data_IF_331094004783
#
_entry.id   IF_331094004783
#
_cell.length_a   1.000
_cell.length_b   1.000
_cell.length_c   1.000
_cell.angle_alpha   90.00
_cell.angle_beta   90.00
_cell.angle_gamma   90.00
#
_symmetry.space_group_name_H-M   'P 1'
#
loop_
_entity.id
_entity.type
_entity.pdbx_description
1 polymer ?
#
# COMPACT_ATOMS: atom_id res chain seq x y z
N UNK A 1 5.96 -7.57 -14.72
CA UNK A 1 6.55 -6.00 -13.64
C UNK A 1 5.68 -5.26 -12.66
N UNK A 2 5.84 -5.52 -11.55
CA UNK A 2 5.21 -4.92 -10.55
C UNK A 2 5.27 -2.86 -10.18
N UNK A 3 6.70 -2.96 -10.91
CA UNK A 3 7.01 -1.55 -10.46
C UNK A 3 8.07 -1.10 -11.93
N UNK A 4 7.50 0.51 -11.63
CA UNK A 4 8.16 1.03 -12.75
C UNK A 4 8.69 2.37 -12.43
N UNK A 5 9.94 1.99 -12.53
CA UNK A 5 10.91 3.74 -12.89
C UNK A 5 10.75 4.51 -13.71
N UNK A 6 10.85 6.32 -13.71
CA UNK A 6 10.56 6.50 -14.52
C UNK A 6 11.48 8.14 -14.23
N UNK A 7 12.37 8.32 -15.00
CA UNK A 7 13.49 9.60 -15.10
C UNK A 7 12.49 10.54 -15.11
N UNK A 8 12.98 11.30 -13.39
CA UNK A 8 12.58 12.48 -12.68
C UNK A 8 13.37 13.70 -12.56
N UNK A 9 12.86 14.64 -11.87
CA UNK A 9 13.81 15.64 -11.55
C UNK A 9 13.75 15.66 -9.98
N UNK A 10 12.35 14.87 -8.57
CA UNK A 10 12.20 14.75 -7.65
C UNK A 10 12.00 13.19 -7.69
N UNK A 11 11.58 13.03 -6.26
CA UNK A 11 11.00 11.69 -6.06
C UNK A 11 9.29 11.72 -6.15
N UNK A 12 8.58 10.81 -6.18
CA UNK A 12 7.70 10.64 -5.83
C UNK A 12 6.92 9.76 -6.72
N UNK A 13 5.32 9.48 -6.48
CA UNK A 13 4.63 8.26 -7.15
C UNK A 13 3.71 9.30 -8.61
N UNK A 14 4.11 8.76 -9.85
CA UNK A 14 2.95 8.89 -10.60
C UNK A 14 1.65 8.41 -10.63
N UNK A 15 1.66 7.00 -10.40
CA UNK A 15 0.00 6.87 -10.22
C UNK A 15 0.35 4.94 -9.49
N UNK A 16 -0.54 4.85 -8.62
CA UNK A 16 -0.60 3.65 -8.46
C UNK A 16 -2.03 2.18 -9.36
N UNK A 17 -1.67 1.11 -9.43
CA UNK A 17 -2.38 0.33 -10.23
C UNK A 17 -2.69 -1.09 -9.31
N UNK A 18 -3.82 -1.64 -9.36
CA UNK A 18 -4.89 -2.34 -9.21
C UNK A 18 -5.54 -3.19 -10.16
N UNK A 19 -4.89 -4.74 -10.15
CA UNK A 19 -5.32 -5.35 -11.33
C UNK A 19 -6.83 -5.87 -10.72
N UNK A 20 -7.88 -5.83 -11.82
CA UNK A 20 -9.03 -6.01 -11.79
C UNK A 20 -9.54 -7.68 -11.89
N UNK A 21 -10.68 -8.72 -11.89
CA UNK A 21 -10.80 -10.28 -11.99
C UNK A 21 -10.89 -10.09 -13.56
N UNK A 22 -11.96 -9.45 -14.15
CA UNK A 22 -12.32 -9.28 -15.72
C UNK A 22 -11.98 -7.84 -16.36
N UNK A 23 -11.94 -8.01 -17.81
CA UNK A 23 -11.70 -7.00 -18.26
C UNK A 23 -13.41 -6.24 -18.14
N UNK A 24 -14.26 -6.90 -17.69
CA UNK A 24 -16.05 -6.29 -17.69
C UNK A 24 -15.93 -5.50 -16.78
N UNK A 25 -15.29 -5.72 -15.49
CA UNK A 25 -15.00 -5.04 -14.01
C UNK A 25 -14.51 -4.06 -14.13
N UNK A 26 -13.81 -3.35 -15.44
CA UNK A 26 -13.36 -2.40 -15.76
C UNK A 26 -14.63 -1.33 -16.16
N UNK A 27 -15.65 -1.50 -16.90
CA UNK A 27 -16.61 -0.83 -17.19
C UNK A 27 -17.68 -0.89 -16.07
N UNK A 28 -17.51 -1.66 -15.08
CA UNK A 28 -18.72 -2.09 -13.87
C UNK A 28 -17.77 -0.75 -13.32
N UNK A 29 -16.71 -0.93 -12.20
CA UNK A 29 -16.03 0.31 -11.86
C UNK A 29 -16.00 1.49 -12.28
N UNK A 30 -16.05 1.75 -13.25
CA UNK A 30 -15.90 3.10 -14.12
C UNK A 30 -17.71 3.29 -13.69
N UNK A 31 -18.44 2.76 -13.69
CA UNK A 31 -19.87 3.17 -13.88
C UNK A 31 -20.20 3.85 -12.22
N UNK A 32 -19.48 2.88 -11.32
CA UNK A 32 -19.54 2.68 -9.97
C UNK A 32 -18.62 4.14 -9.34
N UNK A 33 -17.64 4.82 -10.03
CA UNK A 33 -16.99 5.71 -9.66
C UNK A 33 -17.34 7.05 -10.30
N UNK A 34 -17.99 7.07 -11.46
CA UNK A 34 -18.44 8.02 -12.02
C UNK A 34 -19.78 8.19 -11.02
N UNK A 35 -20.51 7.53 -10.62
CA UNK A 35 -21.93 7.92 -9.87
C UNK A 35 -21.24 8.47 -8.41
N UNK A 36 -20.12 8.39 -7.92
CA UNK A 36 -19.30 9.45 -7.04
C UNK A 36 -18.77 10.87 -7.67
N UNK A 37 -19.78 11.08 -9.00
CA UNK A 37 -18.81 12.31 -9.24
C UNK A 37 -17.43 12.38 -9.56
N UNK A 38 -16.31 11.04 -9.40
CA UNK A 38 -14.73 10.85 -10.37
C UNK A 38 -15.23 10.70 -11.44
N UNK A 39 -14.26 11.50 -12.22
CA UNK A 39 -14.33 11.50 -13.79
C UNK A 39 -13.17 10.36 -14.19
N UNK A 40 -13.59 9.82 -14.86
CA UNK A 40 -12.44 8.73 -15.42
C UNK A 40 -11.90 8.86 -16.93
N UNK A 41 -11.35 7.91 -17.56
CA UNK A 41 -10.66 7.93 -18.74
C UNK A 41 -9.85 6.38 -19.01
N UNK A 42 -10.63 5.80 -20.29
CA UNK A 42 -10.20 4.68 -20.52
C UNK A 42 -8.72 5.10 -21.68
N UNK A 43 -7.19 4.43 -21.09
CA UNK A 43 -6.10 4.40 -21.63
C UNK A 43 -6.27 3.51 -22.53
N UNK A 44 -5.61 3.54 -23.27
CA UNK A 44 -5.47 1.88 -24.65
C UNK A 44 -4.68 1.13 -24.13
N UNK A 45 -4.90 -0.34 -24.86
CA UNK A 45 -4.32 -1.14 -24.49
C UNK A 45 -2.75 -0.48 -24.79
N UNK A 46 -1.56 -0.87 -24.23
CA UNK A 46 0.12 -0.76 -24.59
C UNK A 46 -0.20 0.78 -24.35
N UNK A 47 -0.70 1.79 -23.71
CA UNK A 47 -0.24 2.81 -23.10
C UNK A 47 0.98 2.70 -21.80
N UNK A 48 0.65 1.25 -21.58
CA UNK A 48 1.96 0.79 -21.01
C UNK A 48 2.08 -0.71 -21.55
N UNK A 49 3.80 -0.68 -21.63
CA UNK A 49 4.06 -1.86 -21.67
C UNK A 49 3.22 -3.29 -21.82
N UNK A 50 2.68 -4.54 -22.43
CA UNK A 50 2.45 -5.13 -22.43
C UNK A 50 1.23 -5.57 -21.05
N UNK A 51 0.30 -4.24 -21.21
CA UNK A 51 -0.98 -4.08 -20.06
C UNK A 51 -2.27 -3.79 -21.08
N UNK A 52 -3.16 -4.73 -20.43
CA UNK A 52 -4.08 -3.99 -21.64
C UNK A 52 -5.07 -2.62 -21.35
N UNK A 53 -6.29 -2.59 -22.20
CA UNK A 53 -6.71 -1.14 -21.20
C UNK A 53 -7.03 -0.83 -20.32
N UNK A 54 -6.93 0.64 -19.29
CA UNK A 54 -6.67 0.91 -18.23
C UNK A 54 -7.97 1.85 -17.63
N UNK A 55 -8.55 1.69 -16.96
CA UNK A 55 -9.04 3.24 -16.71
C UNK A 55 -8.46 3.72 -15.11
N UNK A 56 -8.42 4.90 -15.57
CA UNK A 56 -7.54 6.30 -14.72
C UNK A 56 -8.83 6.66 -14.29
N UNK A 57 -8.26 7.30 -13.09
CA UNK A 57 -9.08 8.37 -12.46
C UNK A 57 -8.26 9.09 -11.33
N UNK A 58 -8.53 10.03 -10.69
CA UNK A 58 -7.72 10.27 -9.90
C UNK A 58 -8.87 10.20 -8.15
N UNK A 59 -7.90 9.36 -7.18
CA UNK A 59 -8.77 9.66 -6.28
C UNK A 59 -9.19 10.97 -5.24
N UNK A 60 -9.78 10.78 -4.50
CA UNK A 60 -10.53 12.28 -3.46
C UNK A 60 -9.53 12.97 -3.18
N UNK A 61 -8.08 11.84 -2.72
CA UNK A 61 -6.92 12.81 -2.40
C UNK A 61 -5.74 14.01 -3.84
N UNK A 62 -6.23 13.05 -4.95
CA UNK A 62 -5.51 13.65 -5.73
C UNK A 62 -4.72 12.60 -6.33
N UNK A 63 -4.23 11.52 -5.64
CA UNK A 63 -3.54 10.83 -6.41
C UNK A 63 -4.50 9.83 -8.01
N UNK A 64 -3.24 9.85 -9.03
CA UNK A 64 -3.27 9.48 -10.00
C UNK A 64 -3.71 7.72 -9.55
N UNK A 65 -4.92 6.83 -10.17
CA UNK A 65 -5.25 5.27 -9.74
C UNK A 65 -6.10 4.92 -11.27
N UNK A 66 -5.14 3.58 -11.50
CA UNK A 66 -5.31 2.66 -12.14
C UNK A 66 -6.02 1.58 -11.85
N UNK A 67 -7.57 0.85 -12.87
CA UNK A 67 -7.59 -0.22 -12.75
C UNK A 67 -7.04 -0.99 -14.06
N UNK A 68 -6.58 -2.45 -14.33
CA UNK A 68 -6.26 -3.21 -15.07
C UNK A 68 -7.00 -4.57 -14.94
N UNK A 69 -7.05 -5.09 -16.31
CA UNK A 69 -7.29 -6.79 -15.84
C UNK A 69 -6.58 -7.21 -16.34
N UNK A 70 -5.86 -6.79 -18.40
CA UNK A 70 -5.04 -7.75 -18.57
C UNK A 70 -3.64 -7.71 -18.50
N UNK A 71 -2.83 -8.17 -18.37
CA UNK A 71 -0.84 -7.97 -18.12
C UNK A 71 -0.65 -9.10 -18.73
N UNK A 72 0.16 -9.21 -19.16
CA UNK A 72 0.90 -10.46 -19.91
C UNK A 72 1.48 -10.94 -18.96
N UNK A 73 1.12 -12.59 -18.26
CA UNK A 73 1.55 -12.95 -17.81
C UNK A 73 3.27 -14.07 -18.22
N UNK A 74 4.14 -13.75 -17.26
CA UNK A 74 5.40 -14.40 -17.08
C UNK A 74 5.06 -15.27 -15.85
N UNK A 75 5.67 -16.67 -15.68
CA UNK A 75 5.79 -17.23 -14.98
C UNK A 75 6.81 -16.42 -13.55
N UNK A 76 6.32 -17.83 -12.24
CA UNK A 76 7.07 -17.00 -11.27
C UNK A 76 8.51 -17.91 -11.04
N UNK A 77 9.69 -16.90 -10.96
CA UNK A 77 10.88 -17.65 -10.89
C UNK A 77 10.88 -19.72 -10.43
N UNK A 78 9.96 -19.54 -9.50
CA UNK A 78 9.96 -21.35 -9.25
C UNK A 78 8.79 -22.28 -10.34
N UNK A 79 7.89 -21.12 -11.34
CA UNK A 79 7.31 -22.20 -12.31
C UNK A 79 6.08 -22.41 -11.56
N UNK A 80 5.06 -23.36 -12.06
CA UNK A 80 3.84 -23.70 -12.20
C UNK A 80 3.60 -25.19 -11.88
N UNK A 81 4.77 -26.01 -11.80
CA UNK A 81 5.18 -27.57 -12.61
C UNK A 81 5.89 -27.87 -10.97
N UNK A 82 5.29 -28.99 -10.10
CA UNK A 82 6.27 -29.06 -9.03
C UNK A 82 7.42 -28.56 -8.86
N UNK A 83 6.66 -27.02 -8.46
CA UNK A 83 7.86 -25.89 -8.03
C UNK A 83 8.02 -25.90 -6.72
N UNK A 84 9.47 -25.92 -6.46
CA UNK A 84 10.22 -25.54 -5.45
C UNK A 84 9.66 -24.60 -3.95
N UNK A 85 9.80 -24.15 -3.04
CA UNK A 85 9.48 -23.21 -2.62
C UNK A 85 9.64 -22.17 -2.88
N UNK A 86 11.07 -21.81 -2.77
CA UNK A 86 12.10 -20.69 -3.41
C UNK A 86 13.06 -20.82 -4.08
N UNK A 87 13.47 -20.04 -5.09
CA UNK A 87 14.60 -20.42 -6.23
C UNK A 87 15.46 -20.38 -5.48
N UNK A 88 16.78 -20.76 -6.25
CA UNK A 88 17.92 -20.89 -6.01
C UNK A 88 19.07 -20.08 -5.98
N UNK A 89 18.41 -19.30 -7.10
CA UNK A 89 19.25 -17.65 -7.39
C UNK A 89 19.04 -16.85 -6.54
N UNK A 90 18.47 -16.59 -5.76
CA UNK A 90 17.29 -15.63 -4.99
C UNK A 90 18.35 -14.35 -4.18
N UNK A 91 18.05 -12.86 -4.34
CA UNK A 91 19.18 -12.07 -4.54
C UNK A 91 18.70 -11.01 -3.71
N UNK A 92 19.42 -10.75 -2.71
CA UNK A 92 19.08 -9.61 -1.79
C UNK A 92 18.43 -9.80 -0.73
N UNK A 93 17.22 -9.26 -0.29
CA UNK A 93 16.40 -9.71 0.44
C UNK A 93 15.56 -10.41 0.25
N UNK A 94 15.08 -11.03 -1.22
CA UNK A 94 14.40 -12.12 -1.83
C UNK A 94 12.65 -11.69 -1.61
N UNK A 95 12.56 -10.16 -1.67
CA UNK A 95 11.04 -10.47 -1.64
C UNK A 95 10.14 -10.85 -2.33
N UNK A 96 9.06 -11.40 -2.23
CA UNK A 96 7.92 -12.02 -3.04
C UNK A 96 7.50 -11.64 -4.07
N UNK A 97 6.23 -10.56 -3.16
CA UNK A 97 5.51 -9.74 -4.44
C UNK A 97 5.64 -7.93 -4.12
N UNK A 98 5.26 -7.01 -4.45
CA UNK A 98 4.80 -5.84 -4.02
C UNK A 98 3.46 -5.73 -3.23
N UNK A 99 3.10 -5.72 -1.94
CA UNK A 99 2.64 -6.12 -1.21
C UNK A 99 1.09 -5.21 -0.94
N UNK A 100 1.33 -3.80 -0.81
CA UNK A 100 0.72 -2.82 -0.63
C UNK A 100 1.49 -1.31 -0.81
N UNK A 101 0.70 0.08 -0.92
CA UNK A 101 1.00 1.21 -0.52
C UNK A 101 0.49 1.57 0.43
N UNK A 102 1.22 2.93 0.95
CA UNK A 102 0.49 3.81 2.10
C UNK A 102 0.85 4.88 1.06
N UNK A 103 -0.30 5.22 1.29
CA UNK A 103 -0.48 7.27 0.60
C UNK A 103 -0.78 7.97 1.88
N UNK A 104 -0.08 9.18 1.03
CA UNK A 104 0.18 10.56 2.00
C UNK A 104 -1.23 11.22 1.51
N UNK A 105 -2.08 11.74 2.77
CA UNK A 105 -3.36 12.58 2.09
C UNK A 105 -3.56 13.62 2.70
N UNK A 106 -3.70 14.89 2.69
CA UNK A 106 -4.29 16.32 2.28
C UNK A 106 -5.31 15.57 3.61
N UNK A 107 -4.80 16.53 5.46
CA UNK A 107 -5.54 16.54 6.56
C UNK A 107 -5.90 17.61 6.68
N UNK A 108 -6.75 18.74 7.33
CA UNK A 108 -5.92 19.62 7.62
C UNK A 108 -7.71 19.35 8.30
N UNK A 109 -8.39 19.01 9.62
CA UNK A 109 -9.31 19.04 10.23
C UNK A 109 -10.05 20.68 10.97
N UNK A 110 -8.75 22.18 10.28
CA UNK A 110 -9.48 23.23 10.87
C UNK A 110 -9.95 23.58 9.75
N UNK A 111 -9.65 23.36 8.25
CA UNK A 111 -10.48 23.30 7.06
C UNK A 111 -11.47 22.49 6.68
N UNK A 112 -11.73 21.51 7.67
CA UNK A 112 -12.79 20.46 7.56
C UNK A 112 -12.24 19.76 6.30
N UNK A 113 -11.17 19.25 6.06
CA UNK A 113 -10.39 18.58 5.36
C UNK A 113 -10.08 17.04 5.95
N UNK A 114 -10.52 16.08 5.22
CA UNK A 114 -9.96 14.65 6.00
C UNK A 114 -9.89 13.81 4.74
N UNK A 115 -8.89 13.82 3.61
CA UNK A 115 -8.76 13.14 2.34
C UNK A 115 -8.44 11.22 3.02
N UNK A 116 -7.86 11.05 3.89
CA UNK A 116 -8.01 9.59 4.18
C UNK A 116 -9.65 9.38 4.99
N UNK A 117 -10.13 9.73 5.09
CA UNK A 117 -11.66 9.12 5.37
C UNK A 117 -12.12 9.29 4.10
N UNK A 118 -12.37 10.74 3.16
CA UNK A 118 -13.17 10.76 1.85
C UNK A 118 -12.65 9.29 0.86
N UNK A 119 -10.88 9.33 0.84
CA UNK A 119 -10.57 8.02 0.00
C UNK A 119 -11.36 6.94 1.11
N UNK A 120 -11.38 6.50 2.02
CA UNK A 120 -11.35 5.26 2.96
C UNK A 120 -13.22 4.63 2.22
N UNK A 121 -14.14 6.22 2.60
CA UNK A 121 -15.15 5.82 1.65
C UNK A 121 -15.80 5.88 0.56
N UNK A 122 -14.73 6.17 -0.28
CA UNK A 122 -14.84 5.79 -1.96
C UNK A 122 -14.12 4.46 -2.23
N UNK A 123 -13.29 3.95 -1.65
CA UNK A 123 -12.94 2.49 -1.78
C UNK A 123 -14.03 1.62 -1.25
N UNK A 124 -14.06 2.03 -0.11
CA UNK A 124 -15.07 0.85 0.24
C UNK A 124 -16.30 0.88 -0.43
N UNK A 125 -17.01 2.56 -1.08
CA UNK A 125 -18.58 2.70 -1.94
C UNK A 125 -18.34 2.17 -3.49
N UNK A 126 -16.89 2.71 -4.09
CA UNK A 126 -16.87 2.36 -4.98
C UNK A 126 -15.97 1.05 -5.87
N UNK A 127 -15.24 0.95 -4.62
CA UNK A 127 -14.05 -0.11 -5.03
C UNK A 127 -14.37 -1.61 -4.50
N UNK A 128 -15.51 -1.67 -3.46
CA UNK A 128 -16.16 -2.88 -2.65
C UNK A 128 -14.69 -3.44 -1.70
N UNK A 129 -13.66 -2.37 -1.34
CA UNK A 129 -13.03 -2.80 -0.40
C UNK A 129 -13.60 -2.42 0.89
N UNK A 130 -13.05 -3.73 1.40
CA UNK A 130 -13.46 -3.31 3.44
C UNK A 130 -12.30 -2.87 4.43
N UNK A 131 -12.72 -2.30 5.28
CA UNK A 131 -11.57 -0.85 5.91
C UNK A 131 -11.24 -2.50 7.44
N UNK A 132 -9.97 -2.57 7.47
CA UNK A 132 -9.85 -3.68 8.91
C UNK A 132 -9.30 -3.07 10.02
N UNK A 133 -8.29 -1.67 9.53
CA UNK A 133 -7.65 -0.50 10.77
C UNK A 133 -7.82 0.50 10.47
N UNK A 134 -7.74 1.08 11.69
CA UNK A 134 -7.55 2.86 11.61
C UNK A 134 -7.05 3.19 13.00
N UNK A 135 -6.52 4.39 12.45
CA UNK A 135 -5.97 5.54 13.52
C UNK A 135 -6.79 6.62 13.91
N UNK A 136 -7.84 6.74 15.12
CA UNK A 136 -8.74 7.66 15.17
C UNK A 136 -7.89 8.55 16.16
N UNK A 137 -8.01 10.10 15.84
CA UNK A 137 -7.57 11.48 16.73
C UNK A 137 -8.39 12.40 16.86
N UNK A 138 -8.18 13.16 17.67
CA UNK A 138 -8.77 14.66 17.69
C UNK A 138 -10.25 14.07 19.29
N UNK A 139 -10.88 15.26 19.42
CA UNK A 139 -11.45 15.19 20.64
C UNK A 139 -12.76 13.69 20.41
N UNK A 140 -12.66 12.84 21.05
CA UNK A 140 -13.32 11.57 21.54
C UNK A 140 -13.14 10.66 20.08
N UNK A 141 -11.73 10.85 19.60
CA UNK A 141 -11.74 9.88 17.79
C UNK A 141 -12.51 10.17 16.47
N UNK A 142 -12.73 11.39 16.77
CA UNK A 142 -13.55 11.93 15.57
C UNK A 142 -12.80 12.07 14.05
N UNK A 143 -11.52 12.50 14.11
CA UNK A 143 -10.64 12.13 13.05
C UNK A 143 -10.23 10.94 12.77
N UNK A 144 -10.31 10.77 11.88
CA UNK A 144 -9.16 9.33 11.29
C UNK A 144 -7.90 9.98 10.02
N UNK A 145 -7.02 9.84 11.00
CA UNK A 145 -5.69 10.38 11.09
C UNK A 145 -5.66 8.85 9.94
N UNK A 146 -5.51 7.44 9.97
CA UNK A 146 -4.95 6.58 9.26
C UNK A 146 -5.98 5.52 9.01
N UNK A 147 -6.03 4.61 7.75
CA UNK A 147 -7.18 3.97 7.40
C UNK A 147 -6.39 3.08 6.72
N UNK A 148 -6.58 1.51 7.01
CA UNK A 148 -6.37 0.03 6.40
C UNK A 148 -7.24 -0.37 5.92
N UNK A 149 -7.19 -0.80 4.47
CA UNK A 149 -8.25 -1.52 3.59
C UNK A 149 -7.62 -2.73 2.63
N UNK A 150 -8.66 -3.61 2.42
CA UNK A 150 -8.23 -4.91 2.34
C UNK A 150 -9.54 -5.60 1.07
N UNK A 151 -9.26 -5.91 -0.08
CA UNK A 151 -9.67 -6.19 -0.87
C UNK A 151 -9.70 -7.92 -1.39
N UNK A 152 -8.73 -8.29 -0.24
CA UNK A 152 -7.84 -10.36 -0.64
C UNK A 152 -8.29 -10.52 0.68
N UNK A 153 -7.41 -11.40 1.85
CA UNK A 153 -7.60 -12.04 3.13
C UNK A 153 -6.00 -11.70 3.74
N UNK A 154 -5.77 -10.55 3.18
CA UNK A 154 -4.19 -9.82 4.13
C UNK A 154 -4.88 -8.35 5.09
N UNK A 155 -3.90 -8.00 6.04
CA UNK A 155 -4.31 -6.92 6.72
C UNK A 155 -4.47 -6.25 5.90
N UNK A 156 -3.88 -5.33 4.79
CA UNK A 156 -3.96 -4.59 3.80
C UNK A 156 -3.53 -4.70 2.29
N UNK A 157 -4.22 -3.98 1.90
CA UNK A 157 -3.97 -3.89 0.21
C UNK A 157 -3.29 -2.75 -0.43
N UNK A 158 -4.26 -1.56 0.42
CA UNK A 158 -3.87 -0.09 0.55
C UNK A 158 -4.06 0.47 1.68
N UNK A 159 -3.32 1.51 1.94
CA UNK A 159 -3.44 2.59 2.92
C UNK A 159 -3.55 4.10 3.26
N UNK A 160 -3.85 4.51 3.97
CA UNK A 160 -4.12 6.13 4.05
C UNK A 160 -3.37 6.71 5.31
N UNK A 161 -2.68 7.83 5.05
CA UNK A 161 -1.90 8.27 6.34
C UNK A 161 -2.27 9.83 5.74
N UNK A 162 -2.17 10.72 7.49
CA UNK A 162 -2.91 11.72 7.13
C UNK A 162 -1.66 13.03 7.10
N UNK A 163 -1.42 13.76 6.00
CA UNK A 163 -0.45 14.81 6.13
C UNK A 163 -0.30 15.90 5.91
N UNK A 164 0.34 16.96 5.56
CA UNK A 164 0.27 18.47 4.71
C UNK A 164 -0.69 18.45 3.34
N UNK A 165 0.24 17.36 2.51
CA UNK A 165 0.07 17.16 0.94
C UNK A 165 -0.49 16.08 0.81
N UNK A 166 -0.62 15.63 -0.40
CA UNK A 166 -1.28 14.28 -0.89
C UNK A 166 0.65 13.74 -1.55
N UNK A 167 0.47 12.79 -1.47
CA UNK A 167 2.19 12.24 -1.65
C UNK A 167 2.19 10.48 -1.42
N UNK A 168 3.45 9.91 -1.98
CA UNK A 168 3.93 8.18 -1.88
C UNK A 168 4.27 8.47 0.28
N UNK A 169 4.01 7.54 0.73
CA UNK A 169 4.47 7.23 1.54
C UNK A 169 5.44 6.25 1.64
N UNK A 170 4.99 5.25 1.20
CA UNK A 170 5.91 3.78 1.20
C UNK A 170 5.39 3.12 0.11
N UNK A 171 6.30 2.68 -0.50
CA UNK A 171 5.70 0.95 -1.35
C UNK A 171 6.32 -0.37 -0.53
N UNK A 172 5.67 -0.90 -0.50
CA UNK A 172 5.56 -2.23 0.71
C UNK A 172 5.91 -3.47 -0.37
N UNK A 173 6.88 -4.42 0.56
CA UNK A 173 7.31 -5.50 -0.49
C UNK A 173 7.33 -7.07 0.69
N UNK A 174 6.34 -7.90 0.15
CA UNK A 174 6.15 -8.89 1.05
C UNK A 174 7.94 -10.04 1.41
N UNK A 175 7.65 -10.51 2.71
CA UNK A 175 8.36 -11.77 3.22
C UNK A 175 7.64 -12.38 3.88
N UNK A 176 8.32 -13.77 4.17
CA UNK A 176 7.41 -14.33 5.04
C UNK A 176 7.88 -14.55 6.50
N UNK A 177 8.92 -13.97 7.18
CA UNK A 177 9.07 -14.62 8.00
C UNK A 177 9.93 -12.92 8.93
N UNK A 178 9.87 -13.25 10.21
CA UNK A 178 11.09 -12.10 11.26
C UNK A 178 12.41 -12.70 10.37
N UNK A 179 12.80 -13.78 10.50
CA UNK A 179 14.32 -14.48 10.37
C UNK A 179 14.45 -13.82 8.31
N UNK A 180 13.57 -13.38 7.41
CA UNK A 180 13.70 -12.55 6.47
C UNK A 180 13.79 -11.22 6.79
N UNK A 181 13.03 -10.83 7.29
CA UNK A 181 13.34 -9.26 8.04
C UNK A 181 14.75 -9.26 8.69
N UNK A 182 15.52 -9.89 9.46
CA UNK A 182 16.93 -9.92 9.75
C UNK A 182 17.99 -9.70 8.82
N UNK A 183 17.66 -10.90 7.65
CA UNK A 183 18.45 -11.17 6.57
C UNK A 183 18.13 -10.00 5.51
N UNK A 184 17.16 -9.06 5.76
CA UNK A 184 16.85 -8.07 4.91
C UNK A 184 17.69 -6.48 5.43
N UNK A 185 17.66 -6.41 6.84
CA UNK A 185 18.28 -5.98 7.40
C UNK A 185 20.04 -6.17 7.17
N UNK A 186 20.73 -7.28 6.99
CA UNK A 186 22.04 -7.34 7.11
C UNK A 186 22.28 -6.82 5.40
N UNK A 187 21.51 -7.45 4.84
CA UNK A 187 21.57 -7.19 3.51
C UNK A 187 21.70 -5.64 2.85
N UNK A 188 21.00 -4.80 3.74
CA UNK A 188 20.42 -3.19 3.46
C UNK A 188 21.86 -2.38 3.84
N UNK A 189 22.47 -2.99 5.22
CA UNK A 189 23.88 -3.21 5.68
C UNK A 189 24.88 -3.29 5.18
N UNK A 190 25.01 -4.39 4.31
CA UNK A 190 25.96 -4.93 3.16
C UNK A 190 26.36 -3.81 1.93
N UNK A 191 25.01 -3.12 1.73
CA UNK A 191 24.49 -2.15 0.66
C UNK A 191 24.81 -0.99 0.88
N UNK A 192 25.04 -0.30 2.21
CA UNK A 192 25.01 0.95 3.10
C UNK A 192 23.21 1.84 2.47
N UNK A 193 22.22 1.13 2.58
CA UNK A 193 21.32 1.31 2.14
C UNK A 193 20.78 2.27 3.28
N UNK A 194 19.85 3.70 2.70
CA UNK A 194 20.13 4.40 4.39
C UNK A 194 18.52 3.67 4.49
N UNK A 195 18.74 3.29 5.84
CA UNK A 195 17.50 2.49 7.23
C UNK A 195 16.99 4.19 7.53
N UNK A 196 15.59 3.95 7.50
CA UNK A 196 14.37 4.85 8.26
C UNK A 196 14.58 4.31 9.72
N UNK A 197 13.79 3.08 9.48
CA UNK A 197 13.23 2.13 11.00
C UNK A 197 13.76 0.94 10.99
N UNK A 198 14.76 0.43 11.81
CA UNK A 198 15.26 -0.57 11.85
C UNK A 198 14.63 -1.51 12.41
N UNK A 199 14.24 -3.24 12.18
CA UNK A 199 13.78 -4.04 12.15
C UNK A 199 12.78 -4.11 13.69
N UNK A 200 11.26 -4.29 13.34
CA UNK A 200 10.46 -3.71 14.46
C UNK A 200 8.93 -4.55 13.98
N UNK A 201 8.55 -4.41 14.90
CA UNK A 201 6.84 -5.20 14.23
C UNK A 201 5.89 -3.61 14.55
N UNK A 202 4.77 -4.04 13.18
CA UNK A 202 3.96 -2.58 13.52
C UNK A 202 2.87 -2.97 14.48
N UNK A 203 2.42 -2.59 15.51
CA UNK A 203 0.92 -2.92 16.02
C UNK A 203 -0.19 -3.19 15.03
N UNK A 204 -1.10 -1.95 14.03
CA UNK A 204 -1.85 -2.26 13.37
C UNK A 204 -0.81 -3.62 12.13
N UNK A 205 -1.81 -4.54 12.01
CA UNK A 205 -1.67 -5.36 11.01
C UNK A 205 -0.51 -6.82 11.86
N UNK A 206 0.04 -6.24 12.52
CA UNK A 206 0.86 -7.30 13.05
C UNK A 206 1.94 -7.47 12.43
N UNK A 207 2.79 -7.06 11.66
CA UNK A 207 2.97 -7.44 10.71
C UNK A 207 4.60 -6.82 10.91
N UNK A 208 5.76 -7.59 10.65
CA UNK A 208 7.01 -6.98 10.91
C UNK A 208 7.86 -6.70 9.44
N UNK A 209 8.37 -5.45 10.55
CA UNK A 209 8.91 -4.15 9.03
C UNK A 209 10.11 -4.05 9.12
N UNK A 210 10.82 -3.27 8.12
CA UNK A 210 11.83 -2.31 8.29
C UNK A 210 11.61 -1.04 6.70
N UNK A 211 11.55 0.09 7.37
CA UNK A 211 11.67 1.10 6.47
C UNK A 211 13.09 1.73 5.95
N UNK A 212 13.51 1.88 4.84
CA UNK A 212 14.47 2.24 4.14
C UNK A 212 14.27 3.28 2.81
N UNK A 213 15.17 3.94 2.38
CA UNK A 213 15.32 4.26 1.46
C UNK A 213 15.56 4.23 0.05
N UNK A 214 14.96 4.39 -1.25
CA UNK A 214 15.74 4.31 -2.44
C UNK A 214 17.19 5.09 -2.71
N UNK A 215 17.46 5.13 -3.64
CA UNK A 215 18.86 6.03 -3.77
C UNK A 215 17.89 7.78 -4.53
N UNK A 216 16.88 7.62 -4.45
CA UNK A 216 15.99 8.96 -4.91
C UNK A 216 15.69 9.31 -3.74
N UNK A 217 15.33 8.89 -3.05
CA UNK A 217 14.70 9.65 -1.53
C UNK A 217 13.04 8.50 -1.53
N UNK A 218 12.36 7.86 -2.42
CA UNK A 218 11.44 7.21 -2.02
C UNK A 218 11.62 5.87 -0.97
N UNK A 219 10.33 5.96 -0.16
CA UNK A 219 10.40 5.25 1.09
C UNK A 219 9.91 4.18 0.74
N UNK A 220 10.87 2.94 1.02
CA UNK A 220 10.08 1.24 0.60
C UNK A 220 10.29 0.64 2.32
N UNK A 221 9.29 -0.32 2.06
CA UNK A 221 9.05 -1.28 3.06
C UNK A 221 9.81 -3.14 3.09
N UNK A 222 9.70 -3.40 3.77
CA UNK A 222 9.89 -5.11 4.11
C UNK A 222 9.07 -5.24 4.97
N UNK A 223 8.08 -6.21 4.09
CA UNK A 223 6.59 -6.76 5.37
C UNK A 223 6.91 -7.93 5.57
N UNK A 224 6.66 -8.79 6.57
CA UNK A 224 6.87 -10.01 6.86
C UNK A 224 5.38 -10.40 7.96
N UNK A 225 5.18 -12.06 6.91
CA UNK A 225 4.04 -12.38 7.88
C UNK A 225 2.87 -11.40 7.45
N UNK A 226 1.50 -12.43 7.41
CA UNK A 226 0.63 -12.57 6.87
C UNK A 226 0.09 -11.64 8.42
N UNK A 227 0.25 -11.91 9.51
CA UNK A 227 -0.11 -11.09 10.35
C UNK A 227 -1.71 -11.73 11.06
N UNK A 228 -2.85 -11.51 10.95
CA UNK A 228 -3.82 -11.94 10.04
C UNK A 228 -4.37 -12.14 9.15
N UNK A 229 -5.96 -13.01 9.03
CA UNK A 229 -6.73 -13.45 8.28
C UNK A 229 -7.26 -12.27 8.10
N UNK A 230 -7.30 -11.18 7.29
CA UNK A 230 -8.67 -10.17 7.36
C UNK A 230 -9.90 -10.70 6.62
N UNK A 231 -11.29 -10.32 7.07
CA UNK A 231 -12.49 -10.78 6.58
C UNK A 231 -13.38 -9.45 7.19
N UNK A 232 -14.24 -9.56 6.36
CA UNK A 232 -15.15 -8.27 5.92
C UNK A 232 -16.47 -7.96 7.18
N UNK A 233 -16.74 -9.29 7.81
CA UNK A 233 -17.16 -9.31 9.25
C UNK A 233 -16.46 -8.93 10.21
N UNK A 234 -15.22 -9.33 9.88
CA UNK A 234 -14.66 -8.70 11.43
C UNK A 234 -14.02 -7.07 12.03
N UNK A 235 -14.70 -7.25 13.10
CA UNK A 235 -14.71 -5.83 13.93
C UNK A 235 -13.26 -5.21 13.11
N UNK A 236 -13.33 -3.46 12.74
CA UNK A 236 -12.18 -2.92 12.29
C UNK A 236 -11.54 -2.55 13.72
N UNK A 237 -10.30 -2.88 13.49
CA UNK A 237 -9.20 -2.75 14.86
C UNK A 237 -9.02 -0.81 15.18
N UNK A 238 -9.22 -0.55 15.43
CA UNK A 238 -9.19 1.13 16.35
C UNK A 238 -8.04 1.34 17.37
N UNK A 239 -7.01 1.86 16.82
CA UNK A 239 -6.25 2.49 17.58
C UNK A 239 -6.37 4.17 17.47
N UNK A 240 -6.34 4.17 19.38
CA UNK A 240 -6.54 5.60 20.20
C UNK A 240 -5.10 6.46 19.75
N UNK A 241 -5.70 7.54 19.56
CA UNK A 241 -4.73 8.77 20.03
C UNK A 241 -3.20 8.59 20.71
N UNK A 242 -3.80 8.34 21.89
CA UNK A 242 -2.65 7.84 22.84
C UNK A 242 -1.68 6.84 22.94
N UNK A 243 -2.28 6.08 21.43
CA UNK A 243 -1.82 4.54 21.38
C UNK A 243 -1.23 4.65 19.65
N UNK A 244 -1.47 5.73 18.89
CA UNK A 244 -1.15 5.57 17.89
C UNK A 244 0.13 5.20 17.69
N UNK A 245 1.28 5.68 18.53
CA UNK A 245 2.61 4.86 18.32
C UNK A 245 2.73 3.97 18.64
N UNK A 246 2.24 3.08 19.52
CA UNK A 246 2.14 1.96 19.60
C UNK A 246 1.64 0.80 18.40
N UNK A 247 0.20 1.40 17.91
CA UNK A 247 0.00 1.14 16.49
C UNK A 247 1.06 0.83 15.16
N UNK A 248 1.76 1.73 15.37
CA UNK A 248 2.87 1.91 14.05
C UNK A 248 3.85 1.45 15.14
N UNK A 249 4.49 1.54 16.01
CA UNK A 249 6.32 0.75 16.20
C UNK A 249 5.79 0.36 17.83
N UNK A 250 5.08 -0.75 17.85
CA UNK A 250 4.74 -2.02 18.61
C UNK A 250 6.14 -1.91 19.60
N UNK A 251 7.10 -2.23 19.37
CA UNK A 251 8.01 -2.58 20.50
C UNK A 251 8.31 -0.70 21.27
N UNK A 252 8.59 -0.55 20.80
CA UNK A 252 8.90 1.37 21.60
C UNK A 252 7.63 2.14 21.74
N UNK A 253 6.67 2.26 21.14
CA UNK A 253 5.57 2.68 21.42
C UNK A 253 6.07 4.41 21.06
N UNK A 254 6.72 4.35 20.51
CA UNK A 254 7.69 6.22 19.90
C UNK A 254 7.41 6.18 18.49
N UNK A 255 6.66 7.47 17.71
CA UNK A 255 6.83 7.56 16.44
C UNK A 255 8.29 8.05 16.34
N UNK A 256 9.01 7.67 15.65
CA UNK A 256 10.55 8.60 15.08
C UNK A 256 10.07 9.83 14.32
N UNK A 257 10.91 10.99 14.64
CA UNK A 257 10.73 11.97 14.08
C UNK A 257 11.78 12.12 13.10
N UNK A 258 10.92 12.65 11.60
CA UNK A 258 11.67 11.90 10.50
C UNK A 258 12.29 13.78 10.29
#
# INVERSE_FOLDING_TARGET
YSVILSLADHAGMNHVAYKVESDQDLDVFRTAIEAKGVKTEFLKENSLPFVGRMLKFNLPSGHDMRLYAQKECVDTDVGSTNPDPWPDDLRGAGSHWLDHVLLMCELNPEKGINKVEENTRFFKEALGFFQTEQILVGPGGSIQLSSFLSCSSKPHDIAFVGGDRPGLHHVSFFLDSWHDILKAGDIMAKNRTRIDVPPTRHGLTRGETIYFFDPSGNRNETFAGLGYQAQPDKPVITWTEDQAARGIFYHTGVLEES
#
